data_IF_205186911354
#
_entry.id   IF_205186911354
#
_cell.length_a   1.000
_cell.length_b   1.000
_cell.length_c   1.000
_cell.angle_alpha   90.00
_cell.angle_beta   90.00
_cell.angle_gamma   90.00
#
_symmetry.space_group_name_H-M   'P 1'
#
loop_
_entity.id
_entity.type
_entity.pdbx_description
1 polymer ?
#
# COMPACT_ATOMS: atom_id res chain seq x y z
N UNK A 1 44.74 14.61 59.24
CA UNK A 1 44.11 13.02 59.26
C UNK A 1 42.85 13.30 58.99
N UNK A 2 42.12 14.43 59.36
CA UNK A 2 40.19 14.17 59.10
C UNK A 2 40.55 14.67 57.52
N UNK A 3 41.22 15.66 57.05
CA UNK A 3 40.88 16.37 55.51
C UNK A 3 40.81 14.91 54.30
N UNK A 4 42.05 14.47 54.59
CA UNK A 4 42.11 13.43 53.56
C UNK A 4 40.91 12.08 53.16
N UNK A 5 40.00 11.80 54.35
CA UNK A 5 38.85 10.93 54.67
C UNK A 5 37.87 11.46 54.10
N UNK A 6 37.49 13.12 53.85
CA UNK A 6 36.44 14.00 53.63
C UNK A 6 36.49 13.77 51.86
N UNK A 7 37.85 14.48 51.27
CA UNK A 7 38.32 13.99 50.29
C UNK A 7 37.65 12.85 49.25
N UNK A 8 37.85 11.49 50.04
CA UNK A 8 37.84 10.39 49.08
C UNK A 8 36.84 9.88 49.53
N UNK A 9 35.49 10.34 49.87
CA UNK A 9 34.49 9.94 50.34
C UNK A 9 33.53 10.60 49.47
N UNK A 10 34.05 11.96 49.14
CA UNK A 10 33.16 13.23 48.47
C UNK A 10 33.62 12.52 46.58
N UNK A 11 34.90 12.09 46.51
CA UNK A 11 35.06 11.57 44.64
C UNK A 11 34.16 9.83 44.92
N UNK A 12 34.21 9.39 45.42
CA UNK A 12 33.45 8.15 45.45
C UNK A 12 31.88 8.41 45.26
N UNK A 13 31.32 9.25 46.04
CA UNK A 13 30.19 9.79 45.47
C UNK A 13 29.71 10.39 44.30
N UNK A 14 30.39 11.45 43.66
CA UNK A 14 30.37 11.34 42.32
C UNK A 14 30.70 10.50 41.41
N UNK A 15 31.36 9.58 41.57
CA UNK A 15 31.89 8.39 40.79
C UNK A 15 30.55 7.08 40.69
N UNK A 16 29.71 7.01 41.82
CA UNK A 16 28.51 6.64 42.09
C UNK A 16 27.22 7.13 41.30
N UNK A 17 27.61 8.64 41.27
CA UNK A 17 26.23 9.40 40.99
C UNK A 17 26.24 9.09 39.08
N UNK A 18 27.63 9.46 38.75
CA UNK A 18 27.94 9.11 37.60
C UNK A 18 27.48 7.90 36.78
N UNK A 19 28.40 7.22 37.65
CA UNK A 19 27.16 5.64 37.06
C UNK A 19 25.72 5.41 37.47
N UNK A 20 25.52 5.77 37.98
CA UNK A 20 24.04 5.86 38.17
C UNK A 20 23.27 6.73 36.36
N UNK A 21 23.97 7.98 36.89
CA UNK A 21 23.38 8.70 35.33
C UNK A 21 24.11 7.98 33.61
N UNK A 22 24.89 7.52 33.81
CA UNK A 22 25.24 6.81 32.44
C UNK A 22 24.10 5.20 32.19
N UNK A 23 23.54 4.57 33.81
CA UNK A 23 23.00 3.62 33.30
C UNK A 23 21.75 3.79 33.25
N UNK A 24 21.37 5.27 33.66
CA UNK A 24 19.77 5.18 33.50
C UNK A 24 19.89 6.22 31.98
N UNK A 25 20.98 6.57 31.71
CA UNK A 25 21.05 6.90 30.01
C UNK A 25 20.91 5.93 29.14
N UNK A 26 21.55 4.98 29.33
CA UNK A 26 21.19 3.88 28.53
C UNK A 26 20.58 2.56 28.61
N UNK A 27 19.96 2.92 30.02
CA UNK A 27 18.28 2.62 29.52
C UNK A 27 17.47 3.21 28.99
N UNK A 28 17.18 4.48 29.57
CA UNK A 28 16.47 5.63 28.20
C UNK A 28 16.62 5.23 27.01
N UNK A 29 17.65 4.82 26.19
CA UNK A 29 17.97 4.74 24.92
C UNK A 29 17.68 3.33 24.36
N UNK A 30 18.21 2.59 25.97
CA UNK A 30 17.21 1.05 25.02
C UNK A 30 15.80 1.09 25.00
N UNK A 31 15.43 1.94 25.66
CA UNK A 31 13.74 1.85 25.90
C UNK A 31 13.27 2.70 24.59
N UNK A 32 13.94 3.51 23.89
CA UNK A 32 13.70 4.69 22.78
C UNK A 32 13.69 3.56 21.56
N UNK A 33 15.07 3.32 21.47
CA UNK A 33 15.20 1.82 20.60
C UNK A 33 14.26 0.78 20.27
N UNK A 34 13.56 0.64 21.66
CA UNK A 34 12.94 -0.69 21.33
C UNK A 34 11.21 0.11 21.05
N UNK A 35 11.15 1.19 21.56
CA UNK A 35 9.84 2.03 21.07
C UNK A 35 9.52 1.89 19.65
N UNK A 36 10.98 2.49 19.81
CA UNK A 36 11.12 2.88 17.62
C UNK A 36 11.08 1.50 16.78
N UNK A 37 11.88 0.51 17.23
CA UNK A 37 11.71 -0.40 16.84
C UNK A 37 10.51 -1.12 16.33
N UNK A 38 9.64 -0.84 17.72
CA UNK A 38 8.22 -1.78 18.10
C UNK A 38 7.09 -0.36 17.07
N UNK A 39 7.21 0.21 16.62
CA UNK A 39 6.48 1.21 15.93
C UNK A 39 6.62 1.20 14.42
N UNK A 40 7.93 0.74 13.77
CA UNK A 40 8.20 0.93 12.92
C UNK A 40 7.54 -1.30 12.23
N UNK A 41 8.07 -1.71 13.71
CA UNK A 41 7.53 -3.43 13.30
C UNK A 41 5.52 -3.19 12.78
N UNK A 42 5.30 -2.37 13.95
CA UNK A 42 3.87 -2.29 13.99
C UNK A 42 3.21 -1.67 12.50
N UNK A 43 3.62 -0.65 11.78
CA UNK A 43 3.31 -0.22 10.66
C UNK A 43 3.86 -1.43 9.41
N UNK A 44 4.53 -2.13 9.80
CA UNK A 44 5.11 -3.22 8.48
C UNK A 44 3.64 -4.34 8.76
N UNK A 45 3.28 -4.77 9.99
CA UNK A 45 2.13 -5.56 10.24
C UNK A 45 1.02 -4.97 10.53
N UNK A 46 0.77 -4.17 10.30
CA UNK A 46 -0.58 -3.47 9.93
C UNK A 46 -1.07 -3.13 9.37
N UNK A 47 -2.48 -2.92 8.29
CA UNK A 47 -2.51 -2.23 7.32
C UNK A 47 -3.13 -1.23 7.42
N UNK A 48 -2.66 -0.34 6.55
CA UNK A 48 -3.04 1.20 6.30
C UNK A 48 -4.61 1.51 6.47
N UNK A 49 -5.03 1.89 7.24
CA UNK A 49 -6.69 2.01 7.45
C UNK A 49 -7.10 3.35 6.54
N UNK A 50 -6.53 4.26 6.13
CA UNK A 50 -6.09 4.94 5.19
C UNK A 50 -5.29 5.16 3.76
N UNK A 51 -5.82 5.56 2.97
CA UNK A 51 -4.49 5.50 1.75
C UNK A 51 -4.41 6.91 1.47
N UNK A 52 -3.06 7.31 1.17
CA UNK A 52 -2.67 8.63 1.16
C UNK A 52 -3.27 9.28 -0.03
N UNK A 53 -3.11 10.25 -0.50
CA UNK A 53 -3.36 10.84 -1.86
C UNK A 53 -2.80 11.93 -1.73
N UNK A 54 -1.49 11.82 -1.85
CA UNK A 54 -0.28 12.70 -2.05
C UNK A 54 -0.23 13.82 -3.52
N UNK A 55 -0.70 13.33 -4.17
CA UNK A 55 -0.61 13.93 -6.08
C UNK A 55 -1.24 14.61 -6.14
N UNK A 56 -1.24 16.39 -6.06
CA UNK A 56 -2.42 16.99 -6.30
C UNK A 56 -2.73 17.33 -7.98
N UNK A 57 -4.11 17.17 -8.11
CA UNK A 57 -4.58 17.95 -9.50
C UNK A 57 -4.64 18.94 -9.45
N UNK A 58 -3.73 19.70 -10.81
CA UNK A 58 -4.09 20.90 -11.17
C UNK A 58 -4.89 21.69 -12.23
N UNK A 59 -5.36 20.50 -12.93
CA UNK A 59 -6.39 21.00 -13.98
C UNK A 59 -6.66 19.42 -14.68
N UNK A 60 -7.49 19.28 -15.33
CA UNK A 60 -7.40 18.48 -16.59
C UNK A 60 -8.58 18.91 -17.84
N UNK A 61 -8.62 18.48 -18.99
CA UNK A 61 -9.40 18.17 -20.27
C UNK A 61 -9.34 16.81 -20.90
N UNK A 62 -11.15 16.62 -20.30
CA UNK A 62 -11.69 15.83 -21.42
C UNK A 62 -11.64 16.06 -22.23
N UNK A 63 -11.73 16.85 -23.30
CA UNK A 63 -11.84 17.13 -24.70
C UNK A 63 -10.53 16.54 -25.25
N UNK A 64 -9.85 17.19 -24.87
CA UNK A 64 -8.15 16.90 -25.10
C UNK A 64 -7.29 15.76 -24.44
N UNK A 65 -7.85 14.97 -23.65
CA UNK A 65 -7.69 14.02 -23.23
C UNK A 65 -6.43 14.01 -21.84
N UNK A 66 -6.87 15.40 -21.43
CA UNK A 66 -4.89 15.95 -20.61
C UNK A 66 -5.49 15.93 -19.22
N UNK A 67 -4.83 15.64 -18.75
CA UNK A 67 -4.26 16.42 -17.41
C UNK A 67 -3.53 16.61 -16.51
N UNK A 68 -3.32 17.59 -15.92
CA UNK A 68 -1.89 18.29 -14.44
C UNK A 68 -2.44 17.88 -13.84
N UNK A 69 -0.78 17.44 -13.20
CA UNK A 69 -0.42 17.31 -11.84
C UNK A 69 0.63 17.75 -11.04
N UNK A 70 0.85 18.08 -9.92
CA UNK A 70 1.90 18.40 -9.37
C UNK A 70 3.31 17.62 -9.72
N UNK A 71 4.41 17.74 -9.67
CA UNK A 71 5.36 17.13 -9.82
C UNK A 71 5.65 16.19 -8.85
N UNK A 72 5.70 14.67 -9.05
CA UNK A 72 6.26 14.17 -7.85
C UNK A 72 6.79 13.12 -8.65
N UNK A 73 7.21 11.68 -7.29
CA UNK A 73 7.49 10.56 -8.05
C UNK A 73 6.77 9.77 -8.85
N UNK A 74 5.56 9.57 -8.16
CA UNK A 74 4.36 8.98 -9.13
C UNK A 74 3.87 9.55 -10.02
N UNK A 75 3.66 10.80 -10.20
CA UNK A 75 3.08 11.53 -11.94
C UNK A 75 4.50 11.27 -12.59
N UNK A 76 5.76 11.02 -12.56
CA UNK A 76 6.77 11.23 -13.15
C UNK A 76 7.37 9.97 -13.48
N UNK A 77 6.69 8.79 -13.21
CA UNK A 77 7.30 7.73 -13.11
C UNK A 77 6.00 7.07 -14.71
N UNK A 78 6.83 7.09 -15.88
CA UNK A 78 6.23 6.11 -16.98
C UNK A 78 5.80 5.06 -16.69
N UNK A 79 4.48 5.15 -17.52
CA UNK A 79 3.18 3.86 -17.63
C UNK A 79 2.17 3.89 -17.48
N UNK A 80 1.22 3.12 -17.54
CA UNK A 80 -0.17 3.39 -17.22
C UNK A 80 -0.85 3.38 -15.80
N UNK A 81 -1.39 3.91 -15.28
CA UNK A 81 -1.87 3.19 -13.98
C UNK A 81 -3.48 3.98 -13.95
N UNK A 82 -4.61 3.71 -12.82
CA UNK A 82 -5.20 3.77 -12.05
C UNK A 82 -5.31 4.78 -11.21
N UNK A 83 -5.92 6.26 -11.21
CA UNK A 83 -5.68 7.60 -10.38
C UNK A 83 -7.05 7.67 -9.85
N UNK A 84 -6.80 7.08 -8.70
CA UNK A 84 -8.06 7.03 -7.33
C UNK A 84 -7.99 8.72 -6.81
N UNK A 85 -9.59 8.92 -6.65
CA UNK A 85 -9.45 9.95 -5.49
C UNK A 85 -10.79 10.21 -5.11
N UNK A 86 -11.10 11.42 -4.34
CA UNK A 86 -12.21 11.54 -3.52
C UNK A 86 -12.49 10.16 -2.56
N UNK A 87 -10.98 9.90 -1.96
CA UNK A 87 -11.22 9.16 -0.64
C UNK A 87 -12.22 7.81 -1.42
N UNK A 88 -11.75 7.01 -2.63
CA UNK A 88 -12.07 5.84 -3.87
C UNK A 88 -13.52 6.26 -4.16
N UNK A 89 -14.01 7.13 -4.07
CA UNK A 89 -15.25 7.48 -4.46
C UNK A 89 -15.15 8.08 -6.07
N UNK A 90 -13.99 8.00 -6.87
CA UNK A 90 -13.50 8.49 -7.91
C UNK A 90 -12.17 7.72 -8.39
N UNK A 91 -12.36 7.09 -9.75
CA UNK A 91 -11.58 6.21 -10.43
C UNK A 91 -11.40 7.05 -11.80
N UNK A 92 -10.42 7.57 -13.04
CA UNK A 92 -10.10 7.82 -14.03
C UNK A 92 -8.21 6.64 -14.31
N UNK A 93 -8.25 6.52 -15.45
CA UNK A 93 -7.72 5.75 -16.18
C UNK A 93 -6.25 7.08 -16.47
N UNK A 94 -5.36 7.05 -16.52
CA UNK A 94 -4.03 7.82 -17.02
C UNK A 94 -2.54 7.25 -17.83
N UNK A 95 -2.76 7.53 -19.06
CA UNK A 95 -1.59 6.87 -19.80
C UNK A 95 -0.15 7.59 -19.01
N UNK A 96 0.14 7.62 -20.69
CA UNK A 96 1.79 8.47 -21.61
C UNK A 96 2.06 9.68 -20.33
N UNK A 97 3.11 9.98 -20.08
CA UNK A 97 3.21 11.26 -19.77
C UNK A 97 3.32 12.27 -20.99
N UNK A 98 2.88 13.11 -21.20
CA UNK A 98 2.62 13.96 -22.57
C UNK A 98 3.64 15.25 -22.25
N UNK A 99 3.75 15.76 -21.13
CA UNK A 99 4.99 17.33 -20.48
C UNK A 99 5.35 16.81 -19.81
N UNK A 100 6.63 17.85 -19.09
CA UNK A 100 6.85 17.67 -17.85
C UNK A 100 7.43 19.32 -17.59
N UNK A 101 7.44 19.83 -16.24
CA UNK A 101 8.15 21.08 -16.21
C UNK A 101 8.92 20.68 -14.85
N UNK A 102 9.63 21.73 -14.05
CA UNK A 102 10.31 21.86 -12.71
C UNK A 102 9.00 21.10 -11.76
N UNK A 103 8.30 21.75 -12.26
CA UNK A 103 6.80 21.66 -10.91
C UNK A 103 5.49 20.97 -11.15
N UNK A 104 5.21 20.74 -12.55
CA UNK A 104 4.36 20.14 -13.21
C UNK A 104 4.67 18.83 -14.34
N UNK A 105 3.63 17.53 -13.75
CA UNK A 105 3.75 16.47 -15.18
C UNK A 105 2.17 16.50 -15.69
N UNK A 106 1.93 16.61 -17.28
CA UNK A 106 1.08 16.34 -17.96
C UNK A 106 1.01 15.32 -18.10
N UNK A 107 -0.10 14.22 -18.13
CA UNK A 107 -0.40 13.31 -18.33
C UNK A 107 -1.31 12.82 -19.53
N UNK A 108 -1.90 11.85 -20.53
CA UNK A 108 -3.02 11.96 -21.19
C UNK A 108 -3.86 11.05 -20.00
N UNK A 109 -5.18 11.93 -20.27
CA UNK A 109 -6.33 11.36 -19.41
C UNK A 109 -7.17 10.37 -20.33
N UNK A 110 -6.66 9.01 -20.38
CA UNK A 110 -7.61 8.02 -20.83
C UNK A 110 -8.70 7.63 -20.74
N UNK A 111 -9.57 8.28 -19.61
CA UNK A 111 -11.02 8.35 -19.25
C UNK A 111 -11.09 8.22 -17.89
N UNK A 112 -12.21 8.98 -17.57
CA UNK A 112 -12.84 8.84 -16.34
C UNK A 112 -13.88 7.80 -16.09
N UNK A 113 -13.91 6.64 -15.11
CA UNK A 113 -14.65 5.43 -15.04
C UNK A 113 -15.72 5.57 -14.12
N UNK A 114 -15.72 6.57 -13.15
CA UNK A 114 -16.55 6.87 -12.48
C UNK A 114 -15.93 8.21 -11.41
N UNK A 115 -17.03 8.87 -10.84
CA UNK A 115 -16.91 9.94 -10.03
C UNK A 115 -16.57 11.48 -10.70
N UNK A 116 -16.38 12.16 -9.66
CA UNK A 116 -16.60 13.68 -10.50
C UNK A 116 -15.18 14.32 -10.09
N UNK A 117 -14.27 13.98 -11.32
CA UNK A 117 -13.11 14.90 -11.84
C UNK A 117 -12.29 16.08 -11.08
N UNK A 118 -13.77 17.04 -11.47
CA UNK A 118 -13.49 18.29 -10.73
C UNK A 118 -13.57 18.76 -9.62
N UNK A 119 -13.92 17.76 -8.93
CA UNK A 119 -13.66 18.07 -7.22
C UNK A 119 -13.01 17.26 -6.70
N UNK A 120 -11.65 16.67 -7.94
CA UNK A 120 -10.80 16.00 -7.14
C UNK A 120 -9.62 16.73 -7.16
N UNK A 121 -8.77 17.55 -5.60
CA UNK A 121 -7.96 18.55 -5.07
C UNK A 121 -6.57 17.53 -5.30
N UNK A 122 -7.11 16.14 -4.62
CA UNK A 122 -5.64 14.81 -4.83
C UNK A 122 -5.93 13.96 -5.20
N UNK A 123 -5.07 13.10 -5.83
CA UNK A 123 -5.14 11.67 -5.95
C UNK A 123 -3.98 11.27 -5.50
N UNK A 124 -4.29 9.93 -6.25
CA UNK A 124 -3.40 8.31 -5.75
C UNK A 124 -3.22 7.78 -6.69
N UNK A 125 -2.36 7.44 -7.56
CA UNK A 125 -1.48 6.57 -8.43
C UNK A 125 -1.64 5.10 -7.89
N UNK A 126 -2.04 4.41 -8.70
CA UNK A 126 -1.99 2.91 -9.00
C UNK A 126 -1.74 1.77 -9.90
N UNK A 127 -0.35 0.95 -9.47
CA UNK A 127 0.00 0.90 -10.75
C UNK A 127 -0.79 -0.88 -11.06
N UNK A 128 -2.56 -0.78 -10.65
CA UNK A 128 -3.65 -1.68 -11.26
C UNK A 128 -4.12 -0.75 -12.64
N UNK A 129 -3.82 -1.65 -13.77
CA UNK A 129 -4.81 -0.71 -14.89
C UNK A 129 -6.46 -1.38 -15.06
N UNK A 130 -5.98 -2.34 -14.70
CA UNK A 130 -7.86 -3.44 -14.05
C UNK A 130 -8.35 -3.00 -12.71
N UNK A 131 -9.46 -1.92 -12.62
CA UNK A 131 -10.17 -2.15 -11.53
C UNK A 131 -11.04 -3.21 -11.27
N UNK A 132 -11.57 -3.71 -12.35
CA UNK A 132 -12.91 -5.02 -12.07
C UNK A 132 -12.62 -6.32 -13.07
N UNK A 133 -12.97 -7.39 -12.25
CA UNK A 133 -12.65 -8.29 -13.29
C UNK A 133 -13.24 -8.52 -14.97
N UNK A 134 -14.19 -7.18 -14.87
CA UNK A 134 -14.92 -7.40 -16.14
C UNK A 134 -13.80 -6.35 -17.17
N UNK A 135 -13.51 -5.80 -16.94
CA UNK A 135 -12.28 -4.56 -17.03
C UNK A 135 -11.46 -5.92 -18.74
N UNK A 136 -11.17 -6.74 -18.15
CA UNK A 136 -10.55 -7.57 -18.81
C UNK A 136 -11.65 -8.41 -20.22
N UNK A 137 -13.10 -8.08 -19.89
CA UNK A 137 -14.01 -9.01 -21.31
C UNK A 137 -14.06 -10.25 -20.74
N UNK A 138 -13.54 -11.16 -20.07
CA UNK A 138 -13.17 -12.35 -19.78
C UNK A 138 -14.42 -12.92 -18.79
N UNK A 139 -14.88 -14.07 -18.86
CA UNK A 139 -15.68 -14.77 -18.12
C UNK A 139 -15.02 -14.84 -16.77
N UNK A 140 -16.00 -14.44 -15.80
CA UNK A 140 -15.08 -14.93 -14.43
C UNK A 140 -16.37 -15.35 -13.29
N UNK A 141 -16.05 -15.65 -11.91
CA UNK A 141 -17.07 -15.75 -11.17
C UNK A 141 -16.52 -15.49 -9.59
N UNK A 142 -17.82 -14.90 -9.17
CA UNK A 142 -17.30 -14.17 -7.59
C UNK A 142 -17.57 -15.44 -7.08
N UNK A 143 -16.10 -15.39 -6.05
CA UNK A 143 -16.13 -17.15 -5.16
C UNK A 143 -15.99 -16.60 -3.95
N UNK A 144 -16.23 -17.39 -2.84
CA UNK A 144 -15.54 -17.32 -1.60
C UNK A 144 -14.72 -18.13 -1.22
N UNK A 145 -13.84 -17.95 -0.77
CA UNK A 145 -12.85 -18.96 -0.10
C UNK A 145 -12.81 -19.04 1.38
N UNK A 146 -12.95 -20.39 2.16
CA UNK A 146 -12.90 -20.27 3.94
C UNK A 146 -12.49 -20.26 4.62
N UNK A 147 -12.59 -19.28 5.41
CA UNK A 147 -10.74 -19.12 6.28
C UNK A 147 -11.78 -19.55 7.61
N UNK A 148 -10.66 -19.70 8.47
CA UNK A 148 -11.05 -19.76 10.13
C UNK A 148 -11.67 -18.02 10.78
N UNK A 149 -11.34 -16.92 10.19
CA UNK A 149 -12.23 -15.66 10.30
C UNK A 149 -13.51 -15.63 9.57
N UNK A 150 -13.85 -16.60 9.08
CA UNK A 150 -15.15 -16.38 7.83
C UNK A 150 -14.79 -16.71 6.04
N UNK A 151 -15.52 -16.20 5.50
CA UNK A 151 -15.43 -16.18 3.79
C UNK A 151 -14.44 -15.13 3.54
N UNK A 152 -13.88 -15.25 2.42
CA UNK A 152 -12.63 -14.06 1.96
C UNK A 152 -13.33 -14.14 0.24
N UNK A 153 -13.88 -12.87 0.26
CA UNK A 153 -13.83 -12.99 -0.96
C UNK A 153 -12.48 -13.41 -2.19
N UNK A 154 -12.93 -13.49 -3.01
CA UNK A 154 -11.84 -14.02 -4.52
C UNK A 154 -12.76 -13.76 -5.93
N UNK A 155 -11.96 -13.93 -6.85
CA UNK A 155 -12.08 -13.98 -8.59
C UNK A 155 -11.97 -15.36 -9.14
N UNK A 156 -12.46 -15.85 -9.52
CA UNK A 156 -12.53 -17.16 -10.40
C UNK A 156 -12.32 -16.69 -11.94
N UNK A 157 -11.54 -17.21 -12.50
CA UNK A 157 -11.48 -17.26 -14.26
C UNK A 157 -11.12 -18.72 -14.72
N UNK A 158 -12.22 -19.28 -15.30
CA UNK A 158 -11.82 -20.49 -15.90
C UNK A 158 -10.94 -19.98 -17.21
N UNK A 159 -10.43 -21.29 -17.50
CA UNK A 159 -9.19 -21.31 -18.98
C UNK A 159 -10.51 -21.86 -20.01
N UNK A 160 -10.59 -21.31 -21.23
CA UNK A 160 -11.32 -22.15 -21.62
C UNK A 160 -11.34 -23.39 -22.61
N UNK A 161 -9.70 -24.04 -22.60
CA UNK A 161 -8.95 -25.22 -23.02
C UNK A 161 -8.67 -25.12 -21.42
N UNK A 162 -9.15 -26.25 -20.50
CA UNK A 162 -8.47 -25.89 -19.11
C UNK A 162 -7.93 -27.60 -19.09
N UNK A 163 -6.54 -26.98 -18.95
CA UNK A 163 -5.55 -27.97 -19.08
C UNK A 163 -5.55 -29.08 -17.32
N UNK A 164 -6.84 -28.53 -16.46
CA UNK A 164 -6.37 -28.94 -15.15
C UNK A 164 -5.59 -28.32 -14.63
N UNK A 165 -4.35 -27.62 -14.74
CA UNK A 165 -3.46 -27.22 -13.89
C UNK A 165 -4.54 -25.21 -13.20
N UNK A 166 -3.90 -24.84 -12.12
CA UNK A 166 -4.08 -23.90 -11.55
C UNK A 166 -3.30 -22.78 -11.03
N UNK A 167 -3.34 -21.85 -10.56
CA UNK A 167 -2.91 -20.61 -10.23
C UNK A 167 -3.28 -19.77 -9.38
N UNK A 168 -3.49 -19.59 -7.96
CA UNK A 168 -3.93 -19.46 -6.84
C UNK A 168 -2.88 -18.03 -7.07
N UNK A 169 -3.58 -16.55 -7.30
CA UNK A 169 -2.64 -15.35 -7.33
C UNK A 169 -3.43 -14.73 -6.28
N UNK A 170 -1.82 -13.88 -5.39
CA UNK A 170 -1.82 -13.69 -3.82
C UNK A 170 -1.79 -12.05 -4.16
N UNK A 171 -1.73 -11.05 -3.84
CA UNK A 171 -1.59 -9.64 -4.04
C UNK A 171 -0.73 -9.49 -3.00
N UNK A 172 0.30 -8.15 -3.53
CA UNK A 172 1.73 -8.00 -2.15
C UNK A 172 0.64 -6.88 -1.04
N UNK A 173 1.36 -6.78 -0.13
CA UNK A 173 0.69 -6.52 1.16
C UNK A 173 0.27 -5.09 0.71
N UNK A 174 -0.17 -4.29 1.79
CA UNK A 174 -1.26 -3.03 1.12
C UNK A 174 -1.54 -2.87 -0.26
N UNK A 175 -1.81 -4.18 -0.88
CA UNK A 175 -2.58 -3.99 -2.51
C UNK A 175 -4.09 -4.43 -1.82
N UNK A 176 -4.51 -5.29 -3.13
CA UNK A 176 -5.60 -5.71 -3.28
C UNK A 176 -5.33 -7.01 -4.55
N UNK A 177 -6.29 -7.83 -4.97
CA UNK A 177 -6.85 -9.42 -5.27
C UNK A 177 -6.65 -8.54 -7.35
N UNK A 178 -7.27 -6.65 -7.27
CA UNK A 178 -7.01 -6.18 -8.81
C UNK A 178 -5.94 -6.54 -8.94
N UNK A 179 -4.55 -6.53 -8.42
CA UNK A 179 -3.28 -6.19 -8.74
C UNK A 179 -3.57 -7.31 -9.86
N UNK A 180 -3.67 -8.78 -9.55
CA UNK A 180 -3.58 -9.84 -10.18
C UNK A 180 -4.16 -10.06 -11.77
N UNK A 181 -5.34 -9.17 -11.79
CA UNK A 181 -6.00 -8.92 -13.26
C UNK A 181 -5.15 -9.30 -14.04
N UNK A 182 -3.68 -8.30 -14.65
CA UNK A 182 -3.19 -8.23 -15.34
C UNK A 182 -3.02 -9.51 -15.38
N UNK A 183 -2.63 -10.65 -14.94
CA UNK A 183 -1.72 -11.89 -15.41
C UNK A 183 -2.72 -13.16 -15.65
N UNK A 184 -4.34 -12.25 -15.75
CA UNK A 184 -5.30 -13.47 -15.75
C UNK A 184 -5.29 -14.25 -17.38
N UNK A 185 -5.20 -12.83 -18.37
CA UNK A 185 -4.85 -13.26 -19.89
C UNK A 185 -3.96 -14.10 -20.00
N UNK A 186 -2.71 -13.95 -19.42
CA UNK A 186 -1.39 -14.94 -19.99
C UNK A 186 -1.48 -16.39 -19.33
N UNK A 187 -2.43 -16.47 -18.01
CA UNK A 187 -2.54 -17.71 -17.74
C UNK A 187 -3.59 -19.10 -18.27
N UNK A 188 -4.66 -17.68 -18.37
CA UNK A 188 -5.94 -18.11 -19.15
C UNK A 188 -5.30 -19.02 -20.86
N UNK A 189 -4.46 -18.07 -21.44
CA UNK A 189 -3.65 -18.30 -22.61
C UNK A 189 -3.12 -19.47 -22.71
N UNK A 190 -2.59 -20.14 -21.69
CA UNK A 190 -1.79 -21.50 -20.91
C UNK A 190 -3.20 -22.61 -20.65
N UNK A 191 -4.60 -22.54 -20.44
CA UNK A 191 -5.18 -23.27 -20.06
C UNK A 191 -5.28 -23.52 -18.86
N UNK A 192 -4.53 -22.31 -17.42
CA UNK A 192 -4.90 -22.66 -16.46
C UNK A 192 -6.01 -21.78 -16.31
N UNK A 193 -6.81 -22.26 -14.77
CA UNK A 193 -7.53 -21.63 -13.91
C UNK A 193 -6.93 -20.62 -13.17
N UNK A 194 -7.13 -19.44 -13.22
CA UNK A 194 -7.11 -18.20 -11.91
C UNK A 194 -7.41 -18.35 -10.99
N UNK A 195 -7.82 -18.09 -9.46
CA UNK A 195 -8.11 -17.63 -8.56
C UNK A 195 -7.16 -16.81 -7.79
N UNK A 196 -8.28 -15.26 -7.88
CA UNK A 196 -7.89 -13.96 -7.39
C UNK A 196 -7.80 -14.13 -6.07
N UNK A 197 -6.96 -14.06 -4.94
CA UNK A 197 -7.60 -14.43 -3.78
C UNK A 197 -7.79 -13.01 -2.99
N UNK A 198 -8.13 -12.50 -1.98
CA UNK A 198 -7.95 -11.80 -0.97
C UNK A 198 -7.28 -12.87 0.63
N UNK A 199 -6.37 -12.32 0.80
CA UNK A 199 -5.82 -12.68 2.51
C UNK A 199 -6.02 -12.40 3.44
N UNK A 200 -6.25 -12.43 5.21
CA UNK A 200 -7.19 -12.70 5.70
C UNK A 200 -5.90 -11.06 6.42
N UNK A 201 -7.35 -10.32 6.75
CA UNK A 201 -6.43 -9.03 7.18
C UNK A 201 -6.03 -7.93 6.20
N UNK A 202 -6.69 -7.90 4.93
CA UNK A 202 -6.31 -7.37 3.87
C UNK A 202 -7.37 -7.01 2.76
N UNK A 203 -7.63 -5.78 2.11
CA UNK A 203 -8.77 -5.92 1.62
C UNK A 203 -10.38 -5.92 1.91
N UNK A 204 -11.09 -6.66 1.25
CA UNK A 204 -12.65 -6.92 1.89
C UNK A 204 -11.99 -8.23 2.27
N UNK A 205 -11.18 -8.99 3.12
CA UNK A 205 -11.22 -10.10 3.17
C UNK A 205 -11.35 -9.93 4.99
N UNK A 206 -11.97 -11.27 5.89
CA UNK A 206 -11.90 -10.98 7.37
C UNK A 206 -10.88 -10.76 8.05
N UNK A 207 -11.31 -9.92 9.14
CA UNK A 207 -9.95 -8.94 9.60
C UNK A 207 -10.24 -9.73 11.27
N UNK A 208 -9.02 -9.67 11.77
CA UNK A 208 -8.58 -10.70 13.19
C UNK A 208 -8.86 -9.58 13.89
N UNK A 209 -9.81 -9.44 15.67
CA UNK A 209 -9.54 -8.60 16.07
C UNK A 209 -8.19 -7.74 16.61
N UNK A 210 -6.75 -8.37 16.73
CA UNK A 210 -5.43 -7.60 16.42
C UNK A 210 -5.46 -6.93 14.97
N UNK A 211 -6.08 -6.96 14.48
CA UNK A 211 -5.86 -5.91 12.83
C UNK A 211 -4.84 -6.16 12.06
N UNK A 212 -3.84 -7.23 11.91
CA UNK A 212 -2.34 -7.48 11.92
C UNK A 212 -2.38 -8.19 10.12
N UNK A 213 -2.06 -8.59 9.36
CA UNK A 213 -2.01 -8.50 8.20
C UNK A 213 -1.34 -10.51 8.51
N UNK A 214 -2.16 -11.49 7.77
CA UNK A 214 -2.13 -13.28 8.31
C UNK A 214 -0.95 -13.60 7.36
N UNK A 215 0.05 -13.74 7.45
CA UNK A 215 1.12 -13.57 6.27
C UNK A 215 1.46 -15.19 6.64
N UNK A 216 0.41 -16.17 6.88
CA UNK A 216 0.57 -17.96 6.74
C UNK A 216 0.42 -18.08 7.79
#
# INVERSE_FOLDING_TARGET
MVDHVRHADRRRSHWVAAAQWALAITAASVAAAATVTGLIARSIIVPPKKREYDTHVLGFDQHTGVIEFSRSADASTPGRYSLWFNDERGLARVGAIIGETETTVTRELVGVEYGDLSRAAKARFAGWWFAHPRDLGLPYENVEVDTELGAAPAWLFTAEHDTGCWVIQVHGRASRRHEALRSVPVFRGEGWNSLLISYRNDGDAPYTADGRYALG
#
